data_IF_264311831971
#
_entry.id   IF_264311831971
#
_cell.length_a   1.000
_cell.length_b   1.000
_cell.length_c   1.000
_cell.angle_alpha   90.00
_cell.angle_beta   90.00
_cell.angle_gamma   90.00
#
_symmetry.space_group_name_H-M   'P 1'
#
loop_
_entity.id
_entity.type
_entity.pdbx_description
1 polymer ?
#
# COMPACT_ATOMS: atom_id res chain seq x y z
N UNK A 1 -41.38 59.41 8.17
CA UNK A 1 -40.65 59.40 8.73
C UNK A 1 -39.61 58.57 8.37
N UNK A 2 -38.22 57.90 7.97
CA UNK A 2 -37.22 57.62 8.48
C UNK A 2 -37.50 55.51 9.44
N UNK A 3 -37.08 55.10 8.49
CA UNK A 3 -35.71 54.47 8.15
C UNK A 3 -35.80 52.93 7.52
N UNK A 4 -34.70 53.72 6.58
CA UNK A 4 -34.49 52.06 5.58
C UNK A 4 -32.97 51.37 6.16
N UNK A 5 -33.50 49.96 6.40
CA UNK A 5 -32.78 49.33 6.76
C UNK A 5 -32.64 47.95 5.62
N UNK A 6 -31.60 48.43 4.78
CA UNK A 6 -31.38 46.95 3.82
C UNK A 6 -30.48 46.38 4.99
N UNK A 7 -30.60 44.85 5.02
CA UNK A 7 -29.49 44.35 5.31
C UNK A 7 -29.03 43.14 3.82
N UNK A 8 -27.86 43.63 3.26
CA UNK A 8 -27.00 43.06 1.96
C UNK A 8 -27.37 41.13 2.87
N UNK A 9 -27.25 40.35 1.99
CA UNK A 9 -26.01 39.47 1.26
C UNK A 9 -25.13 38.80 2.38
N UNK A 10 -25.18 37.60 2.99
CA UNK A 10 -24.22 36.58 3.28
C UNK A 10 -24.72 35.14 2.71
N UNK A 11 -24.98 35.24 1.73
CA UNK A 11 -24.90 33.23 1.23
C UNK A 11 -23.60 32.66 1.49
N UNK A 12 -23.49 32.19 2.02
CA UNK A 12 -22.07 31.42 2.65
C UNK A 12 -22.11 30.03 2.07
N UNK A 13 -21.69 30.45 0.73
CA UNK A 13 -21.65 29.12 0.18
C UNK A 13 -20.49 28.82 0.34
N UNK A 14 -20.42 27.40 1.84
CA UNK A 14 -19.50 26.53 2.21
C UNK A 14 -18.71 25.54 0.91
N UNK A 15 -17.99 26.40 -0.27
CA UNK A 15 -17.41 25.58 -1.03
C UNK A 15 -16.91 24.74 -0.25
N UNK A 16 -17.20 23.32 -0.02
CA UNK A 16 -16.13 22.56 0.48
C UNK A 16 -15.09 22.03 -0.50
N UNK A 17 -14.08 23.11 0.13
CA UNK A 17 -12.43 23.35 -0.44
C UNK A 17 -12.31 21.41 -0.08
N UNK A 18 -12.65 20.14 -0.87
CA UNK A 18 -12.13 19.19 -1.21
C UNK A 18 -10.67 19.32 -1.24
N UNK A 19 -9.83 19.17 -0.23
CA UNK A 19 -8.18 19.65 -0.15
C UNK A 19 -8.06 18.23 -1.58
N UNK A 20 -7.54 18.60 -2.58
CA UNK A 20 -7.45 17.83 -3.57
C UNK A 20 -6.24 17.17 -3.50
N UNK A 21 -5.32 17.70 -2.31
CA UNK A 21 -3.78 17.15 -1.53
C UNK A 21 -3.49 15.80 -1.40
N UNK A 22 -4.45 14.95 -1.33
CA UNK A 22 -4.51 13.61 -1.59
C UNK A 22 -5.24 12.57 -3.05
N UNK A 23 -5.20 13.34 -3.86
CA UNK A 23 -5.64 12.93 -5.09
C UNK A 23 -4.33 12.55 -5.72
N UNK A 24 -3.89 11.00 -5.51
CA UNK A 24 -2.65 10.49 -5.97
C UNK A 24 -3.42 10.21 -7.98
N UNK A 25 -2.18 10.25 -8.51
CA UNK A 25 -2.45 9.85 -10.02
C UNK A 25 -2.03 8.16 -10.13
N UNK A 26 -3.64 7.92 -11.21
CA UNK A 26 -3.28 6.56 -11.76
C UNK A 26 -2.28 6.30 -12.71
N UNK A 27 -1.93 5.60 -12.14
CA UNK A 27 -0.73 4.79 -12.59
C UNK A 27 -0.72 3.34 -13.56
N UNK A 28 -0.36 3.23 -14.75
CA UNK A 28 -1.07 1.20 -15.23
C UNK A 28 0.61 1.14 -15.35
N UNK A 29 0.26 -0.12 -14.95
CA UNK A 29 1.55 -1.15 -15.21
C UNK A 29 1.39 -2.32 -16.31
N UNK A 30 2.32 -2.38 -17.43
CA UNK A 30 1.97 -2.86 -18.47
C UNK A 30 3.49 -3.64 -18.40
N UNK A 31 3.60 -4.98 -18.34
CA UNK A 31 5.06 -5.77 -18.41
C UNK A 31 4.64 -6.30 -20.03
N UNK A 32 3.73 -6.33 -20.74
CA UNK A 32 3.57 -7.68 -22.07
C UNK A 32 2.76 -8.62 -21.61
N UNK A 33 2.25 -9.01 -20.75
CA UNK A 33 1.99 -10.18 -19.96
C UNK A 33 0.49 -9.91 -19.67
N UNK A 34 -0.28 -11.11 -19.42
CA UNK A 34 -2.09 -10.99 -18.75
C UNK A 34 -1.94 -10.49 -17.25
N UNK A 35 -0.94 -10.15 -17.15
CA UNK A 35 -0.65 -9.03 -15.77
C UNK A 35 -1.11 -7.61 -15.77
N UNK A 36 -1.52 -7.24 -16.30
CA UNK A 36 -1.76 -5.16 -16.51
C UNK A 36 -2.53 -5.06 -15.67
N UNK A 37 -2.46 -4.21 -14.42
CA UNK A 37 -2.98 -3.77 -13.80
C UNK A 37 -2.54 -2.12 -13.32
N UNK A 38 -3.80 -1.18 -12.76
CA UNK A 38 -3.30 0.02 -12.42
C UNK A 38 -3.35 0.15 -10.67
N UNK A 39 -3.03 1.14 -10.46
CA UNK A 39 -3.27 1.58 -8.82
C UNK A 39 -3.10 3.14 -9.17
N UNK A 40 -3.22 3.91 -8.24
CA UNK A 40 -2.96 5.42 -7.18
C UNK A 40 -1.76 5.35 -7.18
N UNK A 41 -0.82 6.37 -7.41
CA UNK A 41 0.39 6.95 -6.77
C UNK A 41 0.39 7.84 -6.25
N UNK A 42 0.60 7.82 -5.31
CA UNK A 42 0.52 9.23 -3.78
C UNK A 42 1.15 10.37 -4.32
N UNK A 43 0.89 11.40 -4.09
CA UNK A 43 1.26 13.09 -4.80
C UNK A 43 2.35 13.21 -4.23
N UNK A 44 3.71 13.35 -4.86
CA UNK A 44 4.95 13.57 -4.75
C UNK A 44 6.01 12.03 -4.23
N UNK A 45 5.46 10.94 -4.53
CA UNK A 45 6.15 9.70 -4.60
C UNK A 45 6.59 9.30 -5.88
N UNK A 46 7.91 8.47 -6.32
CA UNK A 46 8.36 8.58 -7.02
C UNK A 46 8.18 6.90 -7.27
N UNK A 47 8.08 6.96 -8.88
CA UNK A 47 7.80 5.32 -9.21
C UNK A 47 9.58 4.95 -9.83
N UNK A 48 9.46 3.57 -9.40
CA UNK A 48 10.67 2.66 -10.04
C UNK A 48 9.86 1.25 -10.63
N UNK A 49 9.66 0.97 -11.83
CA UNK A 49 9.17 -0.11 -12.40
C UNK A 49 9.99 -0.62 -13.40
N UNK A 50 11.78 -0.40 -12.89
CA UNK A 50 12.59 -0.99 -14.07
C UNK A 50 13.16 -2.39 -13.48
N UNK A 51 12.06 -3.07 -12.46
CA UNK A 51 12.51 -4.70 -12.23
C UNK A 51 13.38 -4.84 -11.48
N UNK A 52 14.79 -3.87 -11.10
CA UNK A 52 15.92 -4.00 -10.61
C UNK A 52 15.64 -4.09 -9.07
N UNK A 53 15.13 -4.30 -8.63
CA UNK A 53 14.77 -4.29 -7.05
C UNK A 53 14.02 -5.85 -7.02
N UNK A 54 13.42 -7.09 -8.13
CA UNK A 54 12.77 -7.57 -7.80
C UNK A 54 11.09 -7.05 -7.86
N UNK A 55 10.78 -6.19 -7.28
CA UNK A 55 9.27 -5.62 -7.42
C UNK A 55 9.28 -5.56 -8.87
N UNK A 56 7.74 -5.31 -9.37
CA UNK A 56 7.47 -5.35 -10.21
C UNK A 56 6.93 -3.63 -10.62
N UNK A 57 6.63 -3.01 -9.34
CA UNK A 57 6.60 -1.73 -8.84
C UNK A 57 7.21 -1.16 -7.41
N UNK A 58 7.80 -0.43 -7.25
CA UNK A 58 8.67 0.52 -6.41
C UNK A 58 7.93 1.50 -6.30
N UNK A 59 7.23 2.20 -5.62
CA UNK A 59 6.44 3.52 -4.93
C UNK A 59 7.31 4.29 -4.03
N UNK A 60 8.49 5.15 -3.80
CA UNK A 60 9.07 5.63 -3.13
C UNK A 60 8.61 6.94 -2.47
N UNK A 61 8.45 6.83 -1.58
CA UNK A 61 7.60 8.11 -0.71
C UNK A 61 8.87 8.86 0.19
N UNK A 62 8.22 9.75 1.15
CA UNK A 62 8.53 10.85 1.90
C UNK A 62 9.72 9.74 3.01
N UNK A 63 11.08 10.49 2.94
CA UNK A 63 12.26 10.21 3.82
C UNK A 63 11.87 10.33 5.28
N UNK A 64 11.46 9.92 6.59
CA UNK A 64 11.75 9.66 7.49
C UNK A 64 13.07 9.08 8.25
N UNK A 65 13.48 9.99 8.81
CA UNK A 65 14.73 9.36 10.01
C UNK A 65 15.39 8.75 9.19
N UNK A 66 15.68 8.91 7.94
CA UNK A 66 17.18 8.10 7.05
C UNK A 66 16.54 7.12 6.29
N UNK A 67 14.80 6.80 6.40
CA UNK A 67 14.00 5.88 5.67
C UNK A 67 13.06 6.19 5.02
N UNK A 68 12.75 5.80 3.61
CA UNK A 68 11.74 5.57 2.50
C UNK A 68 10.64 5.23 2.94
N UNK A 69 9.40 5.92 3.60
CA UNK A 69 7.84 4.88 3.25
C UNK A 69 8.15 4.66 1.90
N UNK A 70 7.59 3.34 1.56
CA UNK A 70 7.48 2.96 0.16
C UNK A 70 6.08 1.90 0.15
N UNK A 71 5.89 1.83 -0.92
CA UNK A 71 4.90 0.49 -0.97
C UNK A 71 5.70 -0.11 -2.79
N UNK A 72 5.74 -1.45 -1.94
CA UNK A 72 5.94 -2.69 -3.16
C UNK A 72 4.96 -3.54 -3.76
N UNK A 73 5.03 -3.58 -5.20
CA UNK A 73 4.01 -4.89 -5.44
C UNK A 73 4.97 -6.12 -6.05
N UNK A 74 4.48 -6.88 -5.53
CA UNK A 74 5.69 -8.28 -6.21
C UNK A 74 4.79 -8.55 -6.98
N UNK A 75 4.81 -9.39 -7.96
CA UNK A 75 4.24 -10.69 -8.50
C UNK A 75 4.78 -11.87 -9.01
N UNK A 76 4.32 -12.89 -8.24
CA UNK A 76 5.04 -14.12 -8.11
C UNK A 76 3.90 -15.27 -8.88
N UNK A 77 4.50 -15.97 -9.04
CA UNK A 77 4.10 -17.41 -9.72
C UNK A 77 3.03 -18.41 -8.56
N UNK A 78 2.01 -18.21 -8.39
CA UNK A 78 1.15 -18.96 -7.20
C UNK A 78 1.30 -20.39 -7.41
N UNK A 79 2.05 -21.06 -8.12
CA UNK A 79 2.20 -22.92 -8.43
C UNK A 79 0.54 -23.63 -7.87
N UNK A 80 -0.32 -22.99 -8.54
CA UNK A 80 -1.83 -23.11 -8.53
C UNK A 80 -2.60 -23.30 -7.13
N UNK A 81 -2.09 -22.56 -6.30
CA UNK A 81 -2.23 -23.02 -4.78
C UNK A 81 -3.17 -21.47 -4.78
N UNK A 82 -4.55 -22.22 -3.90
CA UNK A 82 -4.73 -21.39 -3.16
C UNK A 82 -5.07 -20.20 -2.17
N UNK A 83 -5.65 -19.31 -1.67
CA UNK A 83 -5.21 -18.20 -1.19
C UNK A 83 -4.58 -18.48 0.26
N UNK A 84 -5.28 -19.39 0.79
CA UNK A 84 -5.32 -20.09 2.00
C UNK A 84 -4.02 -20.79 1.97
N UNK A 85 -3.71 -21.68 1.22
CA UNK A 85 -2.27 -22.03 0.59
C UNK A 85 -1.03 -21.16 0.80
N UNK A 86 -1.20 -20.00 -0.14
CA UNK A 86 -0.61 -19.31 0.02
C UNK A 86 -0.42 -18.34 1.60
N UNK A 87 -1.25 -18.01 2.28
CA UNK A 87 -1.19 -17.48 3.43
C UNK A 87 -0.51 -18.63 4.78
N UNK A 88 -0.72 -20.12 4.29
CA UNK A 88 0.05 -21.25 5.33
C UNK A 88 1.78 -20.75 4.88
N UNK A 89 1.94 -20.76 3.62
CA UNK A 89 3.46 -20.86 2.91
C UNK A 89 4.09 -19.47 3.39
N UNK A 90 3.15 -17.94 3.71
CA UNK A 90 3.83 -16.69 4.57
C UNK A 90 4.01 -17.13 6.22
N UNK A 91 3.35 -17.89 6.45
CA UNK A 91 2.95 -18.04 8.07
C UNK A 91 4.22 -18.82 8.21
N UNK A 92 4.43 -19.92 7.31
CA UNK A 92 5.89 -20.71 7.36
C UNK A 92 6.86 -19.79 7.41
N UNK A 93 7.03 -18.92 6.25
CA UNK A 93 8.24 -18.23 6.16
C UNK A 93 8.25 -17.37 7.54
N UNK A 94 7.04 -16.43 8.03
CA UNK A 94 7.59 -16.27 9.37
C UNK A 94 7.78 -16.94 10.65
N UNK A 95 7.41 -18.10 10.44
CA UNK A 95 8.28 -18.98 11.77
C UNK A 95 9.96 -19.24 11.02
N UNK A 96 9.75 -19.50 10.14
CA UNK A 96 11.47 -19.89 9.38
C UNK A 96 12.18 -18.68 8.84
N UNK A 97 12.04 -17.03 9.50
CA UNK A 97 12.67 -16.45 8.81
C UNK A 97 13.98 -15.98 8.29
N UNK A 98 14.15 -15.30 7.08
CA UNK A 98 15.60 -15.66 6.94
C UNK A 98 16.60 -14.70 7.63
N UNK A 99 17.66 -14.89 8.08
CA UNK A 99 18.71 -14.72 8.87
C UNK A 99 18.55 -12.92 9.01
N UNK A 100 18.16 -12.54 8.17
CA UNK A 100 18.39 -10.66 8.17
C UNK A 100 16.77 -9.93 9.10
N UNK A 101 16.02 -11.22 9.48
CA UNK A 101 14.86 -10.51 10.47
C UNK A 101 15.12 -10.94 11.74
N UNK A 102 15.16 -10.76 12.63
CA UNK A 102 15.36 -10.86 14.08
C UNK A 102 13.64 -10.96 14.42
N UNK A 103 12.62 -10.62 14.50
CA UNK A 103 11.39 -11.24 14.91
C UNK A 103 10.46 -10.62 13.69
N UNK A 104 9.34 -11.35 13.90
CA UNK A 104 8.21 -10.94 12.92
C UNK A 104 7.16 -11.46 13.63
N UNK A 105 6.16 -10.07 13.88
CA UNK A 105 4.77 -10.64 14.13
C UNK A 105 3.97 -9.91 13.62
N UNK A 106 2.87 -11.10 13.19
CA UNK A 106 1.35 -10.35 13.08
C UNK A 106 0.35 -9.82 13.96
N UNK A 107 0.02 -8.99 13.73
CA UNK A 107 -0.64 -7.76 14.30
C UNK A 107 -2.05 -8.02 14.19
N UNK A 108 -2.30 -7.80 12.86
CA UNK A 108 -3.76 -8.23 12.25
C UNK A 108 -3.73 -9.19 11.30
N UNK A 109 -4.78 -10.16 11.04
CA UNK A 109 -5.26 -10.29 9.94
C UNK A 109 -6.98 -10.01 9.47
N UNK A 110 -7.07 -10.02 8.23
CA UNK A 110 -8.25 -9.68 7.67
C UNK A 110 -8.63 -10.27 6.65
N UNK A 111 -9.87 -10.58 5.97
CA UNK A 111 -9.93 -10.64 4.90
C UNK A 111 -10.68 -9.24 3.81
N UNK A 112 -10.25 -9.30 2.72
CA UNK A 112 -10.37 -8.03 1.78
C UNK A 112 -11.37 -8.45 0.36
N UNK A 113 -11.75 -7.39 -0.26
CA UNK A 113 -12.30 -7.34 -1.56
C UNK A 113 -11.35 -6.28 -1.99
N UNK A 114 -10.57 -6.44 -2.80
CA UNK A 114 -10.12 -5.65 -4.18
C UNK A 114 -10.56 -5.48 -5.15
N UNK A 115 -11.29 -5.03 -5.90
CA UNK A 115 -11.98 -4.46 -6.79
C UNK A 115 -12.17 -6.31 -7.54
N UNK A 116 -13.39 -6.37 -6.36
CA UNK A 116 -14.32 -8.18 -6.50
C UNK A 116 -13.35 -9.05 -6.55
N UNK A 117 -11.97 -8.99 -5.95
CA UNK A 117 -11.36 -10.27 -5.91
C UNK A 117 -10.87 -10.29 -4.22
N UNK A 118 -11.10 -11.44 -3.90
CA UNK A 118 -10.88 -11.87 -2.43
C UNK A 118 -9.29 -11.84 -2.42
N UNK A 119 -9.10 -11.26 -1.13
CA UNK A 119 -8.16 -11.42 -0.67
C UNK A 119 -7.48 -11.27 1.00
N UNK A 120 -6.42 -11.72 1.29
CA UNK A 120 -5.83 -11.33 2.79
C UNK A 120 -4.93 -9.53 2.68
N UNK A 121 -5.54 -9.09 3.73
CA UNK A 121 -5.09 -8.18 4.53
C UNK A 121 -4.09 -8.33 6.01
N UNK A 122 -3.16 -8.01 6.00
CA UNK A 122 -2.31 -8.25 7.49
C UNK A 122 -1.27 -7.01 7.62
N UNK A 123 -1.17 -6.64 9.20
CA UNK A 123 -0.45 -5.95 9.78
C UNK A 123 0.00 -6.77 10.32
N UNK A 124 1.97 -6.23 9.84
CA UNK A 124 3.21 -7.00 10.49
C UNK A 124 4.41 -6.27 11.25
N UNK A 125 4.51 -6.67 12.05
CA UNK A 125 5.72 -5.75 12.71
C UNK A 125 6.90 -6.45 12.51
N UNK A 126 8.33 -6.06 11.79
CA UNK A 126 9.35 -6.74 11.58
C UNK A 126 10.29 -5.94 12.31
N UNK A 127 11.34 -6.85 13.26
CA UNK A 127 12.62 -6.59 13.33
C UNK A 127 13.98 -6.56 12.70
N UNK A 128 14.44 -6.12 11.72
CA UNK A 128 15.26 -6.22 10.80
C UNK A 128 16.88 -5.94 11.53
N UNK A 129 17.86 -6.76 11.27
CA UNK A 129 19.08 -6.25 11.38
C UNK A 129 19.71 -6.11 10.18
N UNK A 130 20.13 -4.61 10.40
CA UNK A 130 20.68 -3.99 9.24
C UNK A 130 21.98 -3.35 9.39
N UNK A 131 23.17 -4.68 9.16
CA UNK A 131 24.46 -3.89 9.61
C UNK A 131 25.08 -3.29 10.81
N UNK A 132 24.53 -4.72 11.51
CA UNK A 132 24.72 -4.51 13.13
C UNK A 132 23.39 -3.65 14.17
N UNK A 133 22.73 -2.58 13.25
CA UNK A 133 21.59 -2.06 13.87
C UNK A 133 20.60 -3.01 13.65
N UNK A 134 19.19 -2.90 15.17
CA UNK A 134 18.02 -2.92 14.47
C UNK A 134 16.95 -2.04 13.91
N UNK A 135 16.12 -2.23 12.72
CA UNK A 135 15.34 -1.40 12.12
C UNK A 135 14.18 -2.47 12.38
N UNK A 136 13.22 -1.42 13.02
CA UNK A 136 11.58 -1.75 13.19
C UNK A 136 10.66 -1.27 12.61
N UNK A 137 10.41 -2.22 11.63
CA UNK A 137 9.68 -1.85 10.28
C UNK A 137 7.75 -1.99 10.81
N UNK A 138 6.73 -1.99 10.37
CA UNK A 138 5.58 -2.21 10.01
C UNK A 138 5.13 -2.26 8.60
N UNK A 139 4.47 -3.33 8.45
CA UNK A 139 3.93 -3.06 6.76
C UNK A 139 2.17 -3.56 7.50
N UNK A 140 1.55 -2.72 6.03
CA UNK A 140 0.26 -3.00 5.58
C UNK A 140 0.96 -4.06 4.14
N UNK A 141 0.09 -5.23 4.34
CA UNK A 141 0.82 -6.56 3.06
C UNK A 141 -0.39 -6.93 2.65
N UNK A 142 -1.30 -6.77 1.53
CA UNK A 142 -2.18 -7.24 1.08
C UNK A 142 -1.70 -8.41 -0.25
N UNK A 143 -2.77 -9.43 -0.18
CA UNK A 143 -1.95 -10.59 -1.24
C UNK A 143 -3.67 -10.72 -1.68
N UNK A 144 -3.94 -11.23 -3.13
CA UNK A 144 -4.36 -11.07 -4.05
C UNK A 144 -4.01 -12.90 -4.95
N UNK A 145 -5.05 -13.15 -5.60
CA UNK A 145 -4.58 -14.56 -6.54
C UNK A 145 -5.26 -13.78 -7.92
N UNK A 146 -4.82 -14.06 -8.64
CA UNK A 146 -5.44 -13.67 -10.25
C UNK A 146 -4.48 -14.73 -11.21
N UNK A 147 -5.20 -15.11 -12.04
CA UNK A 147 -4.36 -15.74 -13.23
C UNK A 147 -3.39 -16.92 -12.77
N UNK A 148 -2.95 -17.40 -11.68
CA UNK A 148 -2.49 -18.15 -11.10
C UNK A 148 -0.88 -17.55 -10.87
N UNK A 149 -1.07 -16.02 -10.15
CA UNK A 149 -0.45 -15.36 -9.77
C UNK A 149 -0.79 -15.06 -8.48
N UNK A 150 0.33 -14.06 -7.71
CA UNK A 150 0.06 -14.10 -6.68
C UNK A 150 0.23 -12.80 -6.65
N UNK A 151 -0.27 -11.34 -6.43
CA UNK A 151 0.10 -10.10 -6.41
C UNK A 151 0.16 -9.56 -4.67
N UNK A 152 1.23 -9.18 -4.59
CA UNK A 152 1.12 -8.68 -3.01
C UNK A 152 1.64 -7.52 -3.03
N UNK A 153 0.90 -6.39 -2.30
CA UNK A 153 0.81 -5.46 -1.90
C UNK A 153 1.47 -4.94 -0.90
N UNK A 154 3.02 -4.53 -0.43
CA UNK A 154 2.76 -4.15 0.75
C UNK A 154 3.45 -2.65 1.22
N UNK A 155 2.99 -2.24 1.98
CA UNK A 155 3.03 -0.26 2.48
C UNK A 155 4.07 -1.23 3.71
N UNK A 156 5.24 0.02 3.57
CA UNK A 156 6.02 0.06 4.30
C UNK A 156 6.90 1.29 5.36
N UNK A 157 6.39 1.25 6.33
CA UNK A 157 6.84 2.63 7.10
C UNK A 157 7.84 1.90 8.23
N UNK A 158 8.34 2.67 9.03
CA UNK A 158 8.88 2.41 10.51
C UNK A 158 7.79 2.47 11.36
N UNK A 159 8.22 1.89 12.44
CA UNK A 159 6.92 1.02 13.44
C UNK A 159 6.81 2.17 14.12
N UNK A 160 7.58 3.55 14.48
CA UNK A 160 7.43 4.65 14.93
C UNK A 160 6.24 5.90 13.81
N UNK A 161 6.32 5.84 12.77
CA UNK A 161 5.55 6.27 11.69
C UNK A 161 4.57 6.02 10.99
N UNK A 162 4.25 4.59 11.45
CA UNK A 162 3.34 3.58 10.64
C UNK A 162 2.09 4.35 10.29
N UNK A 163 1.26 5.08 11.65
CA UNK A 163 0.34 5.40 11.36
C UNK A 163 0.34 6.71 10.37
N UNK A 164 1.11 7.63 10.50
CA UNK A 164 1.45 8.70 9.39
C UNK A 164 0.97 8.20 8.28
N UNK A 165 1.24 6.97 7.65
CA UNK A 165 1.11 6.30 6.67
C UNK A 165 0.13 5.20 6.33
N UNK A 166 -0.30 4.89 7.46
CA UNK A 166 -1.53 3.81 7.29
C UNK A 166 -2.90 3.89 6.18
N UNK A 167 -3.35 5.02 5.99
CA UNK A 167 -4.06 5.88 5.51
C UNK A 167 -4.08 5.70 3.70
N UNK A 168 -3.02 6.60 3.54
CA UNK A 168 -2.26 6.08 2.36
C UNK A 168 -1.85 4.66 1.79
N UNK A 169 -1.67 4.15 2.43
CA UNK A 169 -1.08 2.34 1.95
C UNK A 169 -2.78 1.71 1.42
N UNK A 170 -3.32 1.94 2.47
CA UNK A 170 -5.00 1.51 2.33
C UNK A 170 -5.47 2.24 0.80
N UNK A 171 -5.17 3.66 0.88
CA UNK A 171 -5.93 4.05 -0.55
C UNK A 171 -5.22 2.96 -1.96
N UNK A 172 -3.86 3.52 -1.95
CA UNK A 172 -2.62 2.72 -2.86
C UNK A 172 -3.61 1.32 -3.09
N UNK A 173 -3.50 0.47 -2.01
CA UNK A 173 -4.28 -0.85 -1.57
C UNK A 173 -5.53 -0.94 -2.67
N UNK A 174 -6.19 -0.33 -2.17
CA UNK A 174 -8.18 0.07 -2.66
C UNK A 174 -8.03 0.04 -3.93
N UNK A 175 -7.61 1.05 -3.96
CA UNK A 175 -7.32 1.51 -6.10
C UNK A 175 -6.90 0.96 -7.44
N UNK A 176 -6.27 -0.65 -6.21
CA UNK A 176 -5.67 -1.77 -7.65
C UNK A 176 -6.25 -2.34 -8.08
N UNK A 177 -6.49 -2.29 -9.75
CA UNK A 177 -7.41 -2.81 -10.51
C UNK A 177 -6.83 -3.73 -11.44
N UNK A 178 -7.33 -4.82 -12.17
CA UNK A 178 -7.03 -5.02 -13.22
C UNK A 178 -7.38 -4.67 -14.60
N UNK A 179 -6.40 -4.06 -15.64
CA UNK A 179 -6.65 -3.83 -16.26
C UNK A 179 -7.17 -4.61 -17.55
N UNK A 180 -8.18 -4.51 -18.45
CA UNK A 180 -8.37 -5.32 -19.78
C UNK A 180 -7.04 -5.16 -21.03
#
# INVERSE_FOLDING_TARGET
>A
MKKIFIFFLFMTFITFFLNPLLAGEKYIFNSGTNNKYSLTVPAGWKIDDSGKTGAAILLIGPNDNSFNSQIIVIISNAKNMTLEQCLKELYETFKHPPSMYKEIKVISEIKVDIGGIKGYQLVVDYIMNKQGKNLSSRTLQTIILKNNCAFIITGVALKSNFSKYEKTFKIVTKSFKFEK
#
